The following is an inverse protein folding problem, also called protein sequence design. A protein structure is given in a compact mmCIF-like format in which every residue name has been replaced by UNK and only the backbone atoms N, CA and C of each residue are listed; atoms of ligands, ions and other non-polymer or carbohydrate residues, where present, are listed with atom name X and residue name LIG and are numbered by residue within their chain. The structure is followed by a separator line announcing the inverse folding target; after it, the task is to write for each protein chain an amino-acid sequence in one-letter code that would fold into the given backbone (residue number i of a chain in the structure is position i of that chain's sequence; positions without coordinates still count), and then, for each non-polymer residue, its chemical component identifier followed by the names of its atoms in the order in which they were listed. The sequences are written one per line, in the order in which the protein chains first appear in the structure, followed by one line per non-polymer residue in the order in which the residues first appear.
data_IF_781340404211
#
_entry.id   IF_781340404211
#
_cell.length_a   1.000
_cell.length_b   1.000
_cell.length_c   1.000
_cell.angle_alpha   90.00
_cell.angle_beta   90.00
_cell.angle_gamma   90.00
#
_symmetry.space_group_name_H-M   'P 1'
#
loop_
_entity.id
_entity.type
_entity.pdbx_description
1 polymer ?
#
# COMPACT_ATOMS: atom_id res chain seq x y z
N UNK A 1 -10.52 4.19 -54.29
CA UNK A 1 -11.47 3.25 -53.13
C UNK A 1 -10.07 3.56 -51.63
N UNK A 2 -10.82 4.23 -50.83
CA UNK A 2 -10.08 4.51 -49.33
C UNK A 2 -9.58 3.19 -48.78
N UNK A 3 -8.45 3.01 -48.83
CA UNK A 3 -8.29 2.29 -47.45
C UNK A 3 -7.38 3.07 -46.65
N UNK A 4 -7.99 3.67 -45.29
CA UNK A 4 -7.83 4.32 -44.02
C UNK A 4 -7.15 3.12 -43.05
N UNK A 5 -6.28 3.06 -43.68
CA UNK A 5 -5.45 2.17 -42.64
C UNK A 5 -5.71 3.18 -41.03
N UNK A 6 -6.12 2.53 -40.10
CA UNK A 6 -7.02 3.07 -39.01
C UNK A 6 -5.06 2.18 -38.54
N UNK A 7 -4.25 3.02 -38.41
CA UNK A 7 -3.27 3.00 -37.09
C UNK A 7 -3.88 3.03 -36.13
N UNK A 8 -4.11 1.46 -35.48
CA UNK A 8 -4.61 1.67 -34.09
C UNK A 8 -2.88 1.53 -33.16
N UNK A 9 -3.64 3.22 -32.92
CA UNK A 9 -2.32 3.54 -31.42
C UNK A 9 -2.83 2.03 -30.38
N UNK A 10 -2.18 0.60 -30.37
CA UNK A 10 -2.38 0.10 -29.69
C UNK A 10 -1.57 0.77 -28.88
N UNK A 11 -2.09 1.78 -27.85
CA UNK A 11 -0.87 1.71 -26.59
C UNK A 11 -1.11 0.70 -25.44
N UNK A 12 0.24 0.14 -26.43
CA UNK A 12 0.71 -0.91 -25.44
C UNK A 12 1.13 -0.15 -24.51
N UNK A 13 0.36 0.22 -22.81
CA UNK A 13 0.73 0.61 -22.30
C UNK A 13 2.23 -0.74 -21.56
N UNK A 14 2.76 -0.64 -22.09
CA UNK A 14 3.99 -0.92 -21.14
C UNK A 14 3.95 -0.57 -20.12
N UNK A 15 3.92 -1.85 -18.92
CA UNK A 15 3.34 -1.66 -17.88
C UNK A 15 3.84 -1.54 -16.87
N UNK A 16 5.24 -0.82 -17.20
CA UNK A 16 6.18 -0.65 -16.72
C UNK A 16 6.20 0.13 -15.37
N UNK A 17 6.01 -0.47 -14.23
CA UNK A 17 5.81 0.53 -13.28
C UNK A 17 7.69 1.01 -13.12
N UNK A 18 7.57 2.43 -12.48
CA UNK A 18 9.31 2.86 -13.03
C UNK A 18 10.05 1.80 -11.64
N UNK A 19 10.86 1.97 -11.92
CA UNK A 19 11.90 1.26 -10.96
C UNK A 19 11.50 1.72 -9.51
N UNK A 20 11.31 0.32 -8.35
CA UNK A 20 11.17 1.06 -7.19
C UNK A 20 9.85 1.25 -6.46
N UNK A 21 8.70 1.44 -7.44
CA UNK A 21 7.53 1.41 -7.69
C UNK A 21 6.76 0.53 -6.88
N UNK A 22 7.26 -0.81 -7.14
CA UNK A 22 6.75 -1.74 -6.41
C UNK A 22 7.09 -2.19 -4.92
N UNK A 23 8.34 -1.67 -4.43
CA UNK A 23 9.04 -1.66 -3.91
C UNK A 23 8.67 -0.69 -2.39
N UNK A 24 7.76 0.42 -3.12
CA UNK A 24 7.66 1.58 -2.21
C UNK A 24 5.90 1.45 -1.96
N UNK A 25 4.98 0.65 -2.66
CA UNK A 25 4.02 -0.03 -2.49
C UNK A 25 3.92 -0.82 -1.67
N UNK A 26 4.77 -1.48 -1.37
CA UNK A 26 4.92 -2.62 -0.57
C UNK A 26 5.38 -2.04 0.97
N UNK A 27 6.08 -1.20 0.98
CA UNK A 27 6.62 0.07 2.20
C UNK A 27 5.31 0.39 2.57
N UNK A 28 4.36 1.19 1.76
CA UNK A 28 3.46 1.77 2.03
C UNK A 28 2.37 1.12 2.08
N UNK A 29 2.26 -0.26 2.09
CA UNK A 29 1.19 -0.88 2.85
C UNK A 29 1.69 -1.49 4.28
N UNK A 30 2.13 -1.85 4.75
CA UNK A 30 2.59 -2.15 6.04
C UNK A 30 3.35 -0.42 6.77
N UNK A 31 3.24 0.62 6.14
CA UNK A 31 3.44 1.74 7.12
C UNK A 31 1.70 1.83 7.25
N UNK A 32 0.97 1.99 6.63
CA UNK A 32 -0.48 2.14 6.32
C UNK A 32 -0.58 1.11 7.90
N UNK A 33 -1.03 -0.21 7.51
CA UNK A 33 -1.51 -1.46 8.27
C UNK A 33 -0.86 -1.07 9.88
N UNK A 34 0.58 -1.13 10.15
CA UNK A 34 1.58 -0.68 11.08
C UNK A 34 0.55 0.52 11.93
N UNK A 35 0.30 1.63 11.37
CA UNK A 35 -0.41 2.79 11.94
C UNK A 35 -2.00 2.18 12.40
N UNK A 36 -2.64 1.70 11.67
CA UNK A 36 -4.07 1.09 11.54
C UNK A 36 -4.23 0.15 12.97
N UNK A 37 -2.81 -0.56 13.03
CA UNK A 37 -2.77 -1.57 13.93
C UNK A 37 -2.53 -0.70 15.43
N UNK A 38 -1.35 0.38 15.02
CA UNK A 38 -1.19 1.18 16.49
C UNK A 38 -2.46 1.96 16.85
N UNK A 39 -3.68 2.45 15.59
CA UNK A 39 -4.57 3.35 16.47
C UNK A 39 -5.84 2.44 16.67
N UNK A 40 -5.24 1.25 16.65
CA UNK A 40 -6.60 0.48 17.17
C UNK A 40 -7.60 0.31 16.15
N UNK A 41 -7.55 0.46 14.91
CA UNK A 41 -8.85 0.52 14.22
C UNK A 41 -8.34 -0.46 12.65
N UNK A 42 -7.49 -1.19 13.07
CA UNK A 42 -7.29 -2.65 12.38
C UNK A 42 -6.70 -3.75 13.89
N UNK A 43 -6.80 -4.88 13.61
CA UNK A 43 -6.13 -5.94 14.91
C UNK A 43 -5.62 -6.47 13.97
N UNK A 44 -4.26 -7.23 14.39
CA UNK A 44 -3.25 -7.99 13.56
C UNK A 44 -4.14 -9.49 12.78
N UNK A 45 -4.93 -10.09 13.00
CA UNK A 45 -5.18 -10.42 12.27
C UNK A 45 -5.96 -9.98 10.74
N UNK A 46 -6.54 -8.90 10.72
CA UNK A 46 -6.77 -7.95 9.98
C UNK A 46 -5.88 -7.57 8.60
N UNK A 47 -4.83 -6.98 9.70
CA UNK A 47 -3.25 -6.80 8.95
C UNK A 47 -2.08 -7.49 8.00
N UNK A 48 -2.94 -9.41 8.96
CA UNK A 48 -2.33 -10.89 8.27
C UNK A 48 -2.87 -10.53 7.21
N UNK A 49 -4.53 -10.76 7.18
CA UNK A 49 -5.12 -10.71 6.00
C UNK A 49 -5.24 -9.51 5.04
N UNK A 50 -4.70 -8.56 5.21
CA UNK A 50 -4.32 -7.25 4.31
C UNK A 50 -3.07 -7.35 3.58
N UNK A 51 -1.78 -7.78 4.68
CA UNK A 51 -0.58 -7.88 4.22
C UNK A 51 -0.75 -9.54 2.93
N UNK A 52 -1.43 -10.67 3.27
CA UNK A 52 -1.64 -11.67 2.09
C UNK A 52 -2.22 -11.26 0.79
N UNK A 53 -3.58 -10.66 1.05
CA UNK A 53 -3.85 -9.76 -0.59
C UNK A 53 -2.80 -8.98 -1.16
N UNK A 54 -2.10 -8.16 -0.63
CA UNK A 54 -0.82 -7.56 -1.11
C UNK A 54 -0.19 -8.67 -1.62
N UNK A 55 0.59 -9.60 -0.82
CA UNK A 55 1.38 -10.28 -1.53
C UNK A 55 1.47 -10.88 -2.47
N UNK A 56 -0.43 -11.51 -2.83
CA UNK A 56 -0.69 -12.00 -4.16
C UNK A 56 -0.55 -11.23 -4.72
N UNK A 57 -1.38 -9.74 -5.40
CA UNK A 57 -0.91 -9.08 -5.90
C UNK A 57 0.51 -8.58 -6.72
N UNK A 58 1.28 -8.62 -5.40
CA UNK A 58 2.84 -8.21 -6.36
C UNK A 58 3.43 -9.29 -6.07
N UNK A 59 3.31 -10.09 -6.09
CA UNK A 59 3.40 -11.63 -6.63
C UNK A 59 3.08 -11.84 -8.11
N UNK A 60 1.72 -11.71 -8.68
CA UNK A 60 1.40 -11.03 -9.56
C UNK A 60 2.47 -9.91 -10.68
N UNK A 61 2.62 -9.39 -10.20
CA UNK A 61 3.74 -7.75 -10.84
C UNK A 61 4.82 -8.47 -10.51
N UNK A 62 4.89 -9.69 -10.94
CA UNK A 62 6.84 -10.07 -11.02
C UNK A 62 7.50 -9.56 -9.73
N UNK A 63 7.36 -9.24 -8.34
CA UNK A 63 8.02 -8.99 -6.94
C UNK A 63 8.60 -10.43 -6.56
N UNK A 64 9.16 -10.58 -6.39
CA UNK A 64 9.86 -12.14 -5.30
C UNK A 64 8.88 -12.04 -4.03
N UNK A 65 8.42 -13.20 -3.77
CA UNK A 65 8.10 -13.08 -2.44
C UNK A 65 9.14 -12.79 -1.23
N UNK A 66 10.47 -12.97 -1.09
CA UNK A 66 11.09 -12.53 -0.13
C UNK A 66 10.95 -11.40 -0.09
N UNK A 67 11.02 -10.36 -1.49
CA UNK A 67 11.56 -8.91 -1.19
C UNK A 67 10.04 -8.24 -0.77
N UNK A 68 9.00 -8.97 -1.18
CA UNK A 68 7.99 -8.77 -0.43
C UNK A 68 7.83 -8.61 1.05
N UNK A 69 7.85 -9.92 1.48
CA UNK A 69 8.03 -10.05 2.79
C UNK A 69 8.97 -9.53 3.43
N UNK A 70 10.23 -9.16 3.07
CA UNK A 70 11.17 -8.17 3.65
C UNK A 70 10.74 -6.83 3.42
N UNK A 71 9.98 -6.05 2.38
CA UNK A 71 9.73 -4.85 2.63
C UNK A 71 8.52 -4.65 3.60
N UNK A 72 7.45 -5.40 3.74
CA UNK A 72 6.30 -5.32 4.49
C UNK A 72 6.83 -4.83 5.74
N UNK A 73 7.65 -6.06 5.96
CA UNK A 73 7.80 -6.19 7.72
C UNK A 73 9.15 -5.41 8.13
N UNK A 74 9.53 -4.97 7.13
CA UNK A 74 11.12 -3.47 7.73
C UNK A 74 10.12 -2.16 8.07
N UNK A 75 9.22 -1.93 6.63
CA UNK A 75 8.20 -1.04 6.98
C UNK A 75 7.03 -0.96 7.99
N UNK A 76 6.69 -2.10 8.56
CA UNK A 76 5.92 -2.32 9.42
C UNK A 76 6.63 -2.11 10.73
N UNK A 77 7.47 -2.80 11.11
CA UNK A 77 8.25 -3.04 12.09
C UNK A 77 8.69 -1.44 12.85
N UNK A 78 9.52 -0.85 11.51
CA UNK A 78 9.82 0.73 11.64
C UNK A 78 8.84 1.92 11.98
N UNK A 79 7.69 1.95 11.70
CA UNK A 79 6.66 2.26 11.26
C UNK A 79 6.15 2.11 12.93
N UNK A 80 5.98 0.96 13.77
CA UNK A 80 5.06 0.61 14.97
C UNK A 80 6.50 1.19 15.88
N UNK A 81 7.96 0.80 15.73
CA UNK A 81 8.38 1.82 16.47
C UNK A 81 8.98 2.70 16.76
N UNK A 82 8.41 3.50 15.55
CA UNK A 82 8.66 5.19 15.22
C UNK A 82 7.35 5.75 16.33
N UNK A 83 6.06 4.96 15.92
CA UNK A 83 4.90 5.47 16.27
C UNK A 83 5.26 5.23 18.23
N UNK A 84 5.64 3.95 18.89
CA UNK A 84 6.36 3.69 20.20
C UNK A 84 7.12 4.89 20.67
N UNK A 85 7.72 5.29 19.90
CA UNK A 85 9.28 6.21 20.46
C UNK A 85 8.38 7.61 20.66
N UNK A 86 7.44 8.05 19.45
CA UNK A 86 6.66 9.37 19.07
C UNK A 86 5.28 9.12 19.50
N UNK A 87 4.97 8.78 20.74
CA UNK A 87 3.98 8.77 21.03
C UNK A 87 2.97 9.76 20.52
N UNK A 88 3.16 10.96 20.61
CA UNK A 88 2.74 12.54 21.00
C UNK A 88 2.12 12.34 19.24
N UNK A 89 3.14 12.79 18.22
CA UNK A 89 3.13 12.13 16.51
C UNK A 89 1.93 11.02 16.34
N UNK A 90 2.40 10.21 16.99
CA UNK A 90 1.86 8.69 16.57
C UNK A 90 -0.02 8.83 17.00
N UNK A 91 -0.25 10.12 18.01
CA UNK A 91 -1.77 10.36 18.53
C UNK A 91 -2.44 10.84 17.00
N UNK A 92 -1.22 12.10 17.14
CA UNK A 92 -1.99 12.86 15.81
C UNK A 92 -2.19 12.51 14.63
N UNK A 93 -1.56 11.18 13.93
CA UNK A 93 -1.38 10.61 13.01
C UNK A 93 -2.88 9.66 12.95
N UNK A 94 -2.89 9.19 14.39
CA UNK A 94 -4.33 8.32 14.61
C UNK A 94 -5.39 8.87 13.74
N UNK A 95 -5.56 10.51 14.53
CA UNK A 95 -6.88 11.44 14.33
C UNK A 95 -6.82 12.16 12.99
N UNK A 96 -5.88 11.89 12.40
CA UNK A 96 -5.99 11.89 10.70
C UNK A 96 -6.62 10.89 10.40
N UNK A 97 -6.15 9.85 10.52
CA UNK A 97 -6.74 8.80 9.57
C UNK A 97 -8.09 8.97 9.64
N UNK A 98 -8.70 9.11 11.07
CA UNK A 98 -10.04 8.91 11.61
C UNK A 98 -10.69 10.41 10.42
N UNK A 99 -10.23 11.23 10.86
CA UNK A 99 -10.53 12.29 9.57
C UNK A 99 -10.74 12.05 8.56
N UNK A 100 -9.87 11.23 7.56
CA UNK A 100 -10.04 10.83 6.36
C UNK A 100 -10.83 9.49 6.14
N UNK A 101 -11.35 8.65 7.37
CA UNK A 101 -12.32 7.78 6.97
C UNK A 101 -13.50 8.88 7.41
N UNK A 102 -13.84 9.43 8.53
CA UNK A 102 -14.62 10.15 8.51
C UNK A 102 -15.31 10.88 6.65
N UNK A 103 -14.39 11.35 6.32
CA UNK A 103 -14.36 12.29 5.14
C UNK A 103 -15.08 11.17 4.14
N UNK A 104 -14.64 9.83 3.34
CA UNK A 104 -14.45 9.06 2.75
C UNK A 104 -15.72 8.10 2.96
N UNK A 105 -16.60 8.60 4.17
CA UNK A 105 -18.09 8.00 4.49
C UNK A 105 -19.01 8.85 4.20
N UNK A 106 -18.08 10.52 4.08
CA UNK A 106 -19.19 11.09 3.11
C UNK A 106 -19.48 11.72 2.44
N UNK A 107 -18.34 10.89 1.44
CA UNK A 107 -19.04 11.30 -0.18
C UNK A 107 -19.76 10.26 -0.58
N UNK A 108 -21.15 10.51 -1.24
CA UNK A 108 -21.81 10.23 -1.81
C UNK A 108 -21.88 9.31 -3.13
#
# INVERSE_FOLDING_TARGET
MAVLACAGVAHAQSSQAPPGYNEQLIATGGQVDAIAVYCGKMDQSAADQHKAGLRARMLQKGVGASTFDRGYASSFDATMAQAKSNPVQAKAACQRVEQMGAAAARQP
#
